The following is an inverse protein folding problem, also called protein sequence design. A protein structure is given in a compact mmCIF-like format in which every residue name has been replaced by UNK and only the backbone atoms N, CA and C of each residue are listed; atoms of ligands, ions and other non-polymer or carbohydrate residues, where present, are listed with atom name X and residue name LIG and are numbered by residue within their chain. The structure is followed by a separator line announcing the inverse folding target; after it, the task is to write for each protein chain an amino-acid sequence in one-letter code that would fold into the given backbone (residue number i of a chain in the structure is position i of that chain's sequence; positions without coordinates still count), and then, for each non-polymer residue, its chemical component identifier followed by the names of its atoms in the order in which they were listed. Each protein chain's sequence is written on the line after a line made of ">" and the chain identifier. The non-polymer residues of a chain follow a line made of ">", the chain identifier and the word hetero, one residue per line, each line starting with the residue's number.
data_IF_705416297224
#
_entry.id   IF_705416297224
#
_cell.length_a   1.000
_cell.length_b   1.000
_cell.length_c   1.000
_cell.angle_alpha   90.00
_cell.angle_beta   90.00
_cell.angle_gamma   90.00
#
_symmetry.space_group_name_H-M   'P 1'
#
loop_
_entity.id
_entity.type
_entity.pdbx_description
1 polymer ?
#
# COMPACT_ATOMS: atom_id res chain seq x y z
N UNK A 1 18.61 -21.38 -12.25
CA UNK A 1 18.23 -21.33 -10.95
C UNK A 1 17.18 -20.68 -10.56
N UNK A 2 17.22 -19.46 -10.38
CA UNK A 2 16.17 -18.66 -9.97
C UNK A 2 14.70 -19.12 -10.45
N UNK A 3 14.40 -19.02 -11.82
CA UNK A 3 13.59 -19.52 -12.51
C UNK A 3 12.88 -20.84 -12.12
N UNK A 4 13.47 -21.79 -11.97
CA UNK A 4 13.09 -23.11 -11.77
C UNK A 4 12.48 -23.37 -10.29
N UNK A 5 13.61 -22.18 -9.07
CA UNK A 5 12.74 -21.94 -7.96
C UNK A 5 11.18 -21.24 -7.67
N UNK A 6 11.24 -20.51 -9.00
CA UNK A 6 9.82 -20.05 -8.84
C UNK A 6 8.96 -20.61 -9.52
N UNK A 7 8.72 -21.41 -10.65
CA UNK A 7 8.52 -22.43 -11.05
C UNK A 7 7.99 -23.44 -10.07
N UNK A 8 8.88 -23.79 -8.96
CA UNK A 8 8.14 -25.14 -7.64
C UNK A 8 7.59 -23.27 -6.57
N UNK A 9 7.70 -22.17 -6.71
CA UNK A 9 6.99 -21.64 -6.05
C UNK A 9 5.65 -21.16 -6.40
N UNK A 10 5.35 -21.37 -7.82
CA UNK A 10 3.75 -21.13 -7.83
C UNK A 10 2.75 -23.17 -8.22
N UNK A 11 4.51 -24.19 -8.66
CA UNK A 11 3.61 -25.18 -9.03
C UNK A 11 3.03 -25.82 -7.50
N UNK A 12 3.96 -25.43 -6.49
CA UNK A 12 3.26 -25.88 -5.09
C UNK A 12 2.95 -25.54 -3.91
N UNK A 13 1.89 -24.22 -4.71
CA UNK A 13 1.04 -23.65 -3.73
C UNK A 13 0.09 -24.67 -2.48
N UNK A 14 0.30 -25.52 -2.67
CA UNK A 14 -0.62 -26.49 -1.40
C UNK A 14 0.48 -27.08 -0.62
N UNK A 15 1.48 -27.09 -0.98
CA UNK A 15 2.84 -27.44 0.49
C UNK A 15 3.23 -26.54 0.84
N UNK A 16 2.54 -25.82 2.26
CA UNK A 16 3.17 -24.85 2.61
C UNK A 16 4.40 -24.85 3.73
N UNK A 17 4.99 -26.12 3.86
CA UNK A 17 6.53 -25.87 4.00
C UNK A 17 6.95 -25.23 2.95
N UNK A 18 7.47 -26.00 1.52
CA UNK A 18 8.08 -25.79 0.61
C UNK A 18 7.52 -24.34 0.03
N UNK A 19 6.26 -23.55 0.10
CA UNK A 19 6.30 -22.19 0.36
C UNK A 19 6.23 -21.23 0.56
N UNK A 20 6.48 -21.89 1.85
CA UNK A 20 7.15 -20.75 3.50
C UNK A 20 9.05 -20.55 3.00
N UNK A 21 9.75 -21.91 3.08
CA UNK A 21 10.69 -21.74 2.95
C UNK A 21 11.72 -21.18 1.25
N UNK A 22 10.71 -21.21 0.36
CA UNK A 22 11.21 -20.61 -1.01
C UNK A 22 10.30 -19.16 -0.46
N UNK A 23 9.41 -18.24 -0.11
CA UNK A 23 8.90 -17.20 0.02
C UNK A 23 10.34 -16.40 0.95
N UNK A 24 11.45 -17.19 2.18
CA UNK A 24 12.20 -16.98 2.96
C UNK A 24 13.46 -16.70 2.12
N UNK A 25 13.87 -17.24 1.13
CA UNK A 25 14.70 -17.86 0.66
C UNK A 25 14.80 -16.29 -0.53
N UNK A 26 13.59 -15.86 -1.35
CA UNK A 26 13.43 -14.97 -1.90
C UNK A 26 13.59 -13.30 -1.10
N UNK A 27 13.08 -13.66 0.51
CA UNK A 27 13.09 -11.96 0.68
C UNK A 27 14.75 -11.98 1.41
N UNK A 28 15.58 -13.36 1.24
CA UNK A 28 16.72 -13.16 1.65
C UNK A 28 17.64 -12.57 0.26
N UNK A 29 17.38 -13.27 -0.59
CA UNK A 29 17.81 -12.21 -2.21
C UNK A 29 17.71 -11.57 -2.46
N UNK A 30 16.28 -11.00 -2.04
CA UNK A 30 15.63 -9.29 -2.00
C UNK A 30 16.41 -8.09 -1.78
N UNK A 31 16.98 -8.50 -0.97
CA UNK A 31 18.35 -7.76 -0.05
C UNK A 31 19.24 -7.15 -0.90
N UNK A 32 19.50 -7.83 -1.61
CA UNK A 32 20.60 -7.61 -2.55
C UNK A 32 19.90 -6.85 -4.40
N UNK A 33 20.59 -5.91 -4.39
CA UNK A 33 20.38 -5.23 -5.94
C UNK A 33 20.65 -5.79 -6.77
N UNK A 34 21.30 -7.26 -7.00
CA UNK A 34 21.45 -8.04 -8.22
C UNK A 34 20.28 -9.41 -8.27
N UNK A 35 20.10 -10.23 -6.70
CA UNK A 35 19.39 -10.43 -6.10
C UNK A 35 17.78 -10.29 -6.58
N UNK A 36 17.80 -8.55 -6.37
CA UNK A 36 16.41 -8.16 -7.40
C UNK A 36 16.13 -8.29 -8.63
N UNK A 37 17.74 -7.77 -9.33
CA UNK A 37 17.27 -8.09 -10.92
C UNK A 37 17.27 -9.17 -11.06
N UNK A 38 17.62 -10.19 -10.53
CA UNK A 38 17.41 -11.55 -11.05
C UNK A 38 16.08 -11.98 -11.05
N UNK A 39 15.46 -12.07 -9.97
CA UNK A 39 14.39 -12.48 -9.43
C UNK A 39 13.47 -11.46 -10.94
N UNK A 40 13.50 -10.22 -10.72
CA UNK A 40 12.62 -9.64 -11.90
C UNK A 40 12.79 -10.14 -13.28
N UNK A 41 13.89 -10.15 -13.88
CA UNK A 41 14.08 -10.72 -14.98
C UNK A 41 13.56 -12.24 -15.55
N UNK A 42 13.69 -12.91 -14.39
CA UNK A 42 12.68 -14.51 -14.19
C UNK A 42 11.19 -14.46 -13.98
N UNK A 43 10.73 -12.95 -14.46
CA UNK A 43 9.06 -12.56 -14.14
C UNK A 43 8.62 -12.53 -12.71
N UNK A 44 9.68 -12.50 -11.53
CA UNK A 44 9.06 -12.76 -10.23
C UNK A 44 8.20 -12.47 -9.61
N UNK A 45 7.85 -10.89 -10.11
CA UNK A 45 6.99 -10.01 -9.79
C UNK A 45 5.82 -11.24 -9.56
N UNK A 46 5.75 -11.00 -10.32
CA UNK A 46 4.09 -11.93 -11.13
C UNK A 46 3.77 -12.99 -10.12
N UNK A 47 4.76 -14.00 -10.00
CA UNK A 47 4.49 -14.76 -9.39
C UNK A 47 4.62 -14.75 -7.73
N UNK A 48 5.34 -13.91 -6.84
CA UNK A 48 5.18 -13.51 -5.76
C UNK A 48 3.72 -12.96 -5.11
N UNK A 49 3.27 -12.04 -6.25
CA UNK A 49 1.78 -11.30 -6.14
C UNK A 49 0.62 -12.50 -5.15
N UNK A 50 0.24 -13.75 -6.44
CA UNK A 50 -0.53 -14.44 -5.57
C UNK A 50 -0.45 -15.17 -4.16
N UNK A 51 0.90 -15.24 -3.67
CA UNK A 51 0.80 -15.27 -2.19
C UNK A 51 0.61 -14.41 -1.50
N UNK A 52 0.09 -13.22 -1.81
CA UNK A 52 -0.24 -12.38 -0.53
C UNK A 52 -1.79 -12.34 -0.63
N UNK A 53 -2.34 -13.35 -0.86
CA UNK A 53 -3.44 -14.03 -0.44
C UNK A 53 -3.70 -14.98 0.52
N UNK A 54 -2.30 -15.53 0.45
CA UNK A 54 -2.38 -16.57 1.85
C UNK A 54 -2.71 -16.36 3.31
N UNK A 55 -3.55 -17.30 3.98
CA UNK A 55 -3.43 -16.56 5.30
C UNK A 55 -2.37 -16.83 6.79
N UNK A 56 -1.20 -17.38 6.13
CA UNK A 56 -0.43 -17.59 7.09
C UNK A 56 0.78 -16.58 7.50
N UNK A 57 1.87 -16.64 8.06
CA UNK A 57 3.33 -15.87 8.20
C UNK A 57 4.19 -15.79 6.30
N UNK A 58 3.91 -16.71 5.70
CA UNK A 58 4.48 -16.21 4.40
C UNK A 58 4.90 -15.09 3.40
N UNK A 59 2.83 -14.40 3.63
CA UNK A 59 3.10 -13.14 3.23
C UNK A 59 4.06 -12.01 3.60
N UNK A 60 4.11 -12.08 5.27
CA UNK A 60 5.40 -11.44 5.20
C UNK A 60 6.79 -11.23 4.79
N UNK A 61 6.82 -12.69 4.31
CA UNK A 61 8.07 -12.39 3.64
C UNK A 61 7.97 -12.18 2.20
N UNK A 62 7.08 -12.45 1.37
CA UNK A 62 6.77 -12.16 0.24
C UNK A 62 6.28 -10.51 0.25
N UNK A 63 5.72 -9.63 0.61
CA UNK A 63 5.16 -8.58 0.99
C UNK A 63 6.74 -7.22 1.38
N UNK A 64 7.48 -7.86 1.96
CA UNK A 64 8.78 -7.57 2.38
C UNK A 64 9.72 -7.34 0.72
N UNK A 65 9.96 -8.30 0.05
CA UNK A 65 10.04 -8.65 -0.86
C UNK A 65 10.00 -7.87 -2.30
N UNK A 66 8.38 -7.87 -2.07
CA UNK A 66 8.23 -6.52 -2.93
C UNK A 66 8.10 -5.02 -2.82
N UNK A 67 7.97 -5.34 -1.26
CA UNK A 67 8.35 -3.77 -0.75
C UNK A 67 10.12 -3.20 -1.04
N UNK A 68 11.30 -4.22 -1.12
CA UNK A 68 12.20 -4.24 -1.33
C UNK A 68 12.27 -3.83 -2.97
N UNK A 69 11.48 -4.42 -3.91
CA UNK A 69 11.35 -4.31 -5.47
C UNK A 69 11.36 -2.76 -5.50
N UNK A 70 9.93 -2.24 -4.78
CA UNK A 70 9.76 -1.05 -5.33
C UNK A 70 10.51 0.41 -4.18
N UNK A 71 11.52 -0.19 -3.65
CA UNK A 71 12.63 0.80 -2.92
C UNK A 71 13.70 0.72 -3.96
N UNK A 72 14.33 -0.07 -4.55
CA UNK A 72 15.46 0.08 -5.06
C UNK A 72 15.84 -0.37 -6.86
N UNK A 73 14.20 -0.65 -7.11
CA UNK A 73 13.90 -0.53 -8.67
C UNK A 73 12.85 0.44 -8.98
N UNK A 74 11.95 1.00 -8.21
CA UNK A 74 10.98 1.92 -7.88
C UNK A 74 9.92 1.79 -9.42
N UNK A 75 10.14 2.55 -10.53
CA UNK A 75 9.21 2.35 -12.15
C UNK A 75 9.16 1.33 -12.28
N UNK A 76 10.12 0.60 -12.74
CA UNK A 76 10.54 -0.81 -13.31
C UNK A 76 9.58 -2.13 -12.23
N UNK A 77 9.28 -1.77 -11.03
CA UNK A 77 8.84 -2.87 -9.85
C UNK A 77 7.44 -2.58 -9.75
N UNK A 78 7.06 -0.64 -9.94
CA UNK A 78 5.58 -0.43 -10.17
C UNK A 78 5.20 -0.63 -11.04
N UNK A 79 5.21 -0.59 -12.16
CA UNK A 79 4.70 -1.20 -13.47
C UNK A 79 4.65 -2.38 -13.37
N UNK A 80 5.98 -3.27 -12.93
CA UNK A 80 5.56 -5.04 -13.51
C UNK A 80 4.22 -4.83 -12.16
N UNK A 81 4.01 -4.13 -11.10
CA UNK A 81 2.76 -5.06 -9.61
C UNK A 81 1.65 -4.01 -10.48
N UNK A 82 1.51 -3.36 -11.02
CA UNK A 82 0.54 -2.98 -11.77
C UNK A 82 -0.14 -3.44 -13.05
N UNK A 83 0.54 -4.08 -13.86
CA UNK A 83 0.66 -4.72 -14.44
C UNK A 83 -0.21 -6.40 -14.52
N UNK A 84 0.31 -7.25 -12.82
CA UNK A 84 -0.23 -8.39 -12.73
C UNK A 84 -1.23 -7.95 -11.87
N UNK A 85 -1.83 -7.11 -11.82
CA UNK A 85 -3.55 -6.06 -10.91
C UNK A 85 -2.45 -6.41 -9.55
N UNK A 86 -1.51 -6.40 -8.81
CA UNK A 86 -1.53 -6.57 -7.60
C UNK A 86 -1.78 -5.26 -6.81
N UNK A 87 -1.77 -4.29 -7.37
CA UNK A 87 -2.52 -3.00 -6.63
C UNK A 87 -3.56 -3.66 -5.64
N UNK A 88 -4.68 -4.50 -6.14
CA UNK A 88 -5.45 -5.02 -5.08
C UNK A 88 -5.18 -6.16 -3.63
N UNK A 89 -4.43 -6.73 -4.78
CA UNK A 89 -3.88 -7.34 -3.64
C UNK A 89 -3.21 -7.19 -2.21
N UNK A 90 -2.34 -5.83 -2.60
CA UNK A 90 -2.04 -4.83 -1.43
C UNK A 90 -2.91 -3.97 -0.35
N UNK A 91 -3.87 -3.63 -1.63
CA UNK A 91 -5.41 -3.08 -0.90
C UNK A 91 -6.14 -3.93 0.04
N UNK A 92 -5.98 -5.18 -0.18
CA UNK A 92 -6.67 -6.55 1.06
C UNK A 92 -5.53 -6.61 1.96
N UNK A 93 -4.18 -6.34 2.28
CA UNK A 93 -3.68 -6.07 3.10
C UNK A 93 -3.86 -5.43 4.00
N UNK A 94 -4.70 -4.26 3.62
CA UNK A 94 -5.42 -3.11 4.38
C UNK A 94 -6.28 -4.06 5.74
N UNK A 95 -7.12 -4.94 5.71
CA UNK A 95 -7.30 -5.37 6.62
C UNK A 95 -7.21 -6.51 7.61
N UNK A 96 -5.44 -6.78 7.57
CA UNK A 96 -4.68 -7.17 8.82
C UNK A 96 -4.53 -5.78 9.78
N UNK A 97 -3.86 -6.67 11.38
CA UNK A 97 -4.03 -5.80 12.37
C UNK A 97 -2.54 -6.01 12.52
N UNK A 98 -1.52 -5.81 12.14
CA UNK A 98 -0.26 -5.61 12.78
C UNK A 98 -0.11 -4.33 12.19
N UNK A 99 0.55 -3.48 13.00
CA UNK A 99 0.90 -2.36 12.64
C UNK A 99 2.54 -1.90 11.74
N UNK A 100 3.10 -2.99 11.71
CA UNK A 100 4.19 -3.67 11.42
C UNK A 100 4.14 -3.61 9.82
N UNK A 101 3.29 -4.37 9.72
CA UNK A 101 2.61 -4.90 7.98
C UNK A 101 1.85 -3.48 7.08
N UNK A 102 1.27 -3.18 8.19
CA UNK A 102 0.30 -2.24 7.54
C UNK A 102 0.92 -1.12 6.82
N UNK A 103 2.25 -0.59 8.06
CA UNK A 103 3.12 0.47 7.76
C UNK A 103 3.71 -0.05 6.29
N UNK A 104 4.28 -1.36 6.26
CA UNK A 104 4.78 -1.81 4.92
C UNK A 104 4.07 -1.86 3.73
N UNK A 105 2.78 -2.22 3.82
CA UNK A 105 1.94 -2.37 2.88
C UNK A 105 1.35 -0.66 2.46
N UNK A 106 1.48 0.34 3.64
CA UNK A 106 1.05 1.65 3.00
C UNK A 106 2.41 2.27 2.20
N UNK A 107 3.54 2.13 2.84
CA UNK A 107 4.59 2.50 2.10
C UNK A 107 4.93 2.32 1.35
N UNK A 108 4.67 0.49 0.21
CA UNK A 108 4.87 0.56 -0.89
C UNK A 108 3.44 0.74 -1.32
N UNK A 109 1.97 1.22 -0.95
CA UNK A 109 0.98 2.00 -1.69
C UNK A 109 1.53 3.53 -2.21
N UNK A 110 2.35 3.93 -1.49
CA UNK A 110 2.24 5.46 -1.26
C UNK A 110 3.50 5.46 -2.65
N UNK A 111 4.64 4.29 -2.25
CA UNK A 111 5.69 4.02 -3.99
C UNK A 111 4.56 3.56 -5.21
N UNK A 112 4.30 2.96 -5.23
CA UNK A 112 3.30 2.66 -6.41
C UNK A 112 2.91 3.91 -6.93
N UNK A 113 2.20 4.61 -6.10
CA UNK A 113 1.83 6.28 -6.41
C UNK A 113 2.40 7.11 -6.85
N UNK A 114 4.09 6.98 -6.97
CA UNK A 114 4.45 8.35 -7.27
C UNK A 114 4.99 7.67 -8.13
N UNK A 115 5.44 6.13 -8.25
CA UNK A 115 6.43 5.44 -9.05
C UNK A 115 5.32 5.42 -10.51
N UNK A 116 3.63 4.93 -10.41
CA UNK A 116 3.40 4.44 -11.37
C UNK A 116 1.90 5.93 -11.69
N UNK A 117 1.69 5.71 -12.69
CA UNK A 117 0.01 7.18 -12.88
C UNK A 117 -0.58 6.09 -13.14
N UNK A 118 -1.04 5.19 -13.18
CA UNK A 118 -2.18 3.87 -13.50
C UNK A 118 -2.33 3.70 -12.15
N UNK A 119 -1.57 3.31 -11.09
CA UNK A 119 -1.36 3.01 -10.32
C UNK A 119 -1.73 4.03 -8.96
N UNK A 120 -1.20 5.02 -9.54
CA UNK A 120 -1.84 6.18 -8.90
C UNK A 120 -3.59 6.47 -9.00
N UNK A 121 -3.73 6.35 -9.70
CA UNK A 121 -4.97 7.00 -10.02
C UNK A 121 -6.21 5.82 -9.87
N UNK A 122 -5.46 4.05 -9.43
CA UNK A 122 -6.31 3.07 -9.48
C UNK A 122 -6.39 3.02 -7.68
N UNK A 123 -5.44 3.69 -6.91
CA UNK A 123 -5.27 4.15 -5.27
C UNK A 123 -6.37 5.20 -5.55
N UNK A 124 -6.47 6.27 -5.59
CA UNK A 124 -6.93 6.99 -5.44
C UNK A 124 -8.40 7.28 -5.91
N UNK A 125 -9.08 6.14 -6.57
CA UNK A 125 -10.54 5.59 -6.87
C UNK A 125 -10.92 4.45 -6.35
N UNK A 126 -10.04 4.19 -5.60
CA UNK A 126 -10.17 2.59 -4.96
C UNK A 126 -10.87 2.84 -3.54
N UNK A 127 -12.54 3.05 -3.26
CA UNK A 127 -13.24 3.13 -1.96
C UNK A 127 -12.82 2.26 -0.86
N UNK A 128 -12.41 1.11 -1.31
CA UNK A 128 -12.35 0.23 0.25
C UNK A 128 -10.65 0.45 1.09
N UNK A 129 -9.85 0.98 -0.38
CA UNK A 129 -8.22 1.46 0.29
C UNK A 129 -8.46 2.69 0.73
N UNK A 130 -9.69 3.60 0.29
CA UNK A 130 -9.32 4.83 0.87
C UNK A 130 -9.77 4.81 2.62
N UNK A 131 -11.23 3.85 2.98
CA UNK A 131 -11.85 3.77 3.91
C UNK A 131 -11.05 2.69 4.88
N UNK A 132 -10.41 1.61 4.32
CA UNK A 132 -9.33 0.96 5.31
C UNK A 132 -8.28 2.34 5.98
N UNK A 133 -7.58 3.16 4.98
CA UNK A 133 -6.62 3.90 5.51
C UNK A 133 -6.93 5.19 6.26
N UNK A 134 -8.35 5.72 6.09
CA UNK A 134 -9.29 6.51 7.19
C UNK A 134 -9.01 5.62 8.69
N UNK A 135 -9.75 4.76 8.42
CA UNK A 135 -9.93 4.01 9.51
C UNK A 135 -8.68 3.32 10.22
N UNK A 136 -7.76 2.91 9.56
CA UNK A 136 -6.34 2.94 10.25
C UNK A 136 -5.52 4.44 10.64
N UNK A 137 -5.70 5.21 10.00
CA UNK A 137 -5.06 6.83 10.77
C UNK A 137 -6.45 7.31 11.61
N UNK A 138 -7.46 6.95 11.83
CA UNK A 138 -7.97 7.35 12.95
C UNK A 138 -7.63 6.45 14.31
N UNK A 139 -7.38 5.35 14.32
CA UNK A 139 -7.83 4.55 14.98
C UNK A 139 -6.10 3.97 15.80
N UNK A 140 -4.99 3.89 14.90
CA UNK A 140 -4.12 3.52 15.15
C UNK A 140 -3.22 4.30 16.16
N UNK A 141 -2.21 3.94 16.91
CA UNK A 141 -1.22 4.83 17.90
C UNK A 141 0.21 4.74 17.03
N UNK A 142 0.77 3.76 16.21
CA UNK A 142 1.39 3.75 15.55
C UNK A 142 2.46 4.80 14.76
N UNK A 143 3.22 5.49 15.80
CA UNK A 143 3.71 6.73 15.21
C UNK A 143 4.28 6.73 13.21
N UNK A 144 4.64 5.62 13.02
CA UNK A 144 5.29 5.17 11.71
C UNK A 144 4.31 4.78 10.90
N UNK A 145 3.63 4.19 11.50
CA UNK A 145 2.22 3.70 10.58
C UNK A 145 1.39 5.07 10.35
N UNK A 146 0.88 5.73 10.99
CA UNK A 146 0.47 7.70 11.00
C UNK A 146 1.16 7.93 10.28
N UNK A 147 2.58 8.31 10.20
CA UNK A 147 3.42 9.07 9.79
C UNK A 147 3.14 8.79 7.94
N UNK A 148 3.58 7.40 7.86
CA UNK A 148 3.36 6.94 6.68
C UNK A 148 1.78 7.03 5.19
N UNK A 149 0.83 6.69 6.50
CA UNK A 149 -0.56 6.96 6.03
C UNK A 149 -0.91 8.36 5.37
N UNK A 150 -0.24 9.16 6.12
CA UNK A 150 -0.15 10.88 6.44
C UNK A 150 -0.10 11.36 5.03
N UNK A 151 1.46 10.69 4.73
CA UNK A 151 1.97 10.77 3.17
C UNK A 151 0.71 10.37 1.86
N UNK A 152 -0.31 9.15 2.06
CA UNK A 152 -1.29 9.27 1.30
C UNK A 152 -1.98 10.04 1.09
N UNK A 153 -2.65 10.47 2.46
CA UNK A 153 -3.77 11.23 2.16
C UNK A 153 -3.50 11.82 1.15
N UNK A 154 -2.69 13.37 0.94
CA UNK A 154 -2.72 14.17 0.19
C UNK A 154 -2.63 13.40 -1.38
N UNK A 155 -2.50 12.06 -1.66
CA UNK A 155 -2.61 11.96 -2.88
C UNK A 155 -3.96 11.39 -3.30
N UNK A 156 -4.32 10.57 -2.01
CA UNK A 156 -5.90 10.50 -2.32
C UNK A 156 -7.03 11.63 -2.58
N UNK A 157 -6.88 12.37 -1.55
CA UNK A 157 -7.80 13.58 -1.54
C UNK A 157 -7.91 14.48 -3.08
N UNK A 158 -7.13 14.34 -3.97
CA UNK A 158 -6.36 14.89 -5.16
C UNK A 158 -7.21 14.41 -6.29
N UNK A 159 -7.85 13.78 -6.18
CA UNK A 159 -8.87 12.04 -6.64
C UNK A 159 -9.62 13.30 -7.11
N UNK A 160 -10.72 12.24 -8.07
CA UNK A 160 -11.97 12.92 -8.55
C UNK A 160 -13.13 13.39 -7.09
N UNK A 161 -14.50 13.97 -7.57
CA UNK A 161 -15.17 14.65 -6.42
C UNK A 161 -16.10 13.44 -6.14
N UNK A 162 -16.66 12.55 -6.63
CA UNK A 162 -16.64 11.39 -6.15
C UNK A 162 -16.24 10.78 -4.56
N UNK A 163 -14.56 10.44 -4.87
CA UNK A 163 -13.81 10.34 -3.64
C UNK A 163 -13.70 11.49 -2.85
N UNK A 164 -13.55 12.56 -3.12
CA UNK A 164 -13.99 13.75 -2.20
C UNK A 164 -14.70 13.61 -1.44
N UNK A 165 -16.31 13.07 -1.63
CA UNK A 165 -17.30 13.10 -0.99
C UNK A 165 -17.36 11.50 -0.30
N UNK A 166 -16.67 10.32 -0.71
CA UNK A 166 -16.29 9.39 0.21
C UNK A 166 -15.74 9.83 1.31
N UNK A 167 -14.29 10.70 1.18
CA UNK A 167 -13.98 10.92 2.21
C UNK A 167 -14.54 11.62 3.61
N UNK A 168 -15.53 12.58 2.92
CA UNK A 168 -16.14 13.61 3.43
C UNK A 168 -17.05 12.52 4.13
N UNK A 169 -18.15 11.56 3.66
CA UNK A 169 -19.12 10.43 4.36
C UNK A 169 -18.20 9.61 5.15
N UNK A 170 -17.33 9.53 5.19
CA UNK A 170 -16.50 8.69 6.22
C UNK A 170 -15.97 9.62 7.04
N UNK A 171 -16.33 10.60 7.70
CA UNK A 171 -15.96 11.57 8.75
C UNK A 171 -14.50 12.36 8.51
N UNK A 172 -13.90 12.19 7.32
CA UNK A 172 -12.74 12.52 7.23
C UNK A 172 -12.20 13.67 7.72
N UNK A 173 -12.83 14.85 7.73
CA UNK A 173 -12.47 16.24 8.32
C UNK A 173 -12.45 15.87 9.84
N UNK A 174 -13.10 15.61 10.23
CA UNK A 174 -13.10 15.18 12.17
C UNK A 174 -11.72 14.34 12.31
N UNK A 175 -11.66 13.22 11.67
CA UNK A 175 -10.18 12.44 11.83
C UNK A 175 -9.12 13.09 11.46
N UNK A 176 -9.11 14.15 10.64
CA UNK A 176 -7.93 14.64 10.29
C UNK A 176 -8.04 16.40 11.64
N UNK A 177 -8.78 16.60 11.69
CA UNK A 177 -8.95 17.59 12.74
C UNK A 177 -8.39 16.93 14.23
N UNK A 178 -8.86 15.95 14.37
CA UNK A 178 -8.82 15.48 15.85
C UNK A 178 -6.58 14.85 15.55
N UNK A 179 -6.35 14.32 14.42
CA UNK A 179 -4.78 14.17 14.44
C UNK A 179 -4.05 16.04 14.54
N UNK A 180 -4.75 16.83 13.71
CA UNK A 180 -3.99 18.52 14.24
C UNK A 180 -3.94 19.09 15.02
N UNK A 181 -4.95 18.34 16.16
CA UNK A 181 -4.74 18.74 17.77
C UNK A 181 -3.99 17.91 18.27
N UNK A 182 -3.95 16.41 17.87
CA UNK A 182 -3.10 15.55 19.29
C UNK A 182 -1.71 15.22 18.83
N UNK A 183 -1.58 15.29 17.57
CA UNK A 183 -0.18 14.70 16.98
C UNK A 183 0.66 15.84 17.25
N UNK A 184 1.85 15.18 17.43
CA UNK A 184 3.94 16.21 17.67
C UNK A 184 4.16 16.48 16.32
N UNK A 185 3.92 15.44 15.74
CA UNK A 185 4.29 15.16 14.18
C UNK A 185 3.88 16.75 12.85
N UNK A 186 5.04 17.48 13.07
CA UNK A 186 4.93 18.53 12.02
C UNK A 186 4.23 17.98 10.85
N UNK A 187 5.17 17.00 10.28
CA UNK A 187 4.68 16.35 8.90
C UNK A 187 3.38 15.52 8.74
N UNK A 188 2.93 14.83 10.02
CA UNK A 188 1.28 14.45 9.80
C UNK A 188 0.55 15.78 9.71
N UNK A 189 0.66 16.84 10.19
CA UNK A 189 -0.23 18.23 10.68
C UNK A 189 -0.05 18.53 9.07
N UNK A 190 0.94 18.83 8.29
CA UNK A 190 0.98 19.56 7.11
C UNK A 190 0.25 18.46 5.87
N UNK A 191 0.39 16.95 6.08
CA UNK A 191 -0.31 16.32 5.25
C UNK A 191 -2.22 16.67 5.44
N UNK A 192 -2.68 17.04 6.75
CA UNK A 192 -4.15 16.49 6.78
C UNK A 192 -4.10 18.07 6.36
N UNK A 193 -3.66 19.05 6.52
CA UNK A 193 -3.69 20.02 6.58
C UNK A 193 -3.67 20.27 4.70
N UNK A 194 -3.14 20.03 4.16
CA UNK A 194 -3.27 19.36 2.34
C UNK A 194 -4.98 18.49 2.20
N UNK A 195 -4.49 17.30 2.85
CA UNK A 195 -5.82 16.98 2.55
C UNK A 195 -7.20 17.74 2.84
N UNK A 196 -7.14 18.53 3.87
CA UNK A 196 -8.71 19.12 4.28
C UNK A 196 -8.75 20.14 2.94
N UNK A 197 -7.62 20.71 2.42
CA UNK A 197 -7.69 21.78 1.66
C UNK A 197 -8.17 21.11 0.19
N UNK A 198 -7.92 19.91 0.19
CA UNK A 198 -8.57 19.35 -1.21
C UNK A 198 -9.49 18.83 -1.24
N UNK A 199 -9.90 19.04 -0.04
CA UNK A 199 -11.68 18.76 0.42
C UNK A 199 -12.62 19.48 0.28
N UNK A 200 -11.77 20.63 0.89
CA UNK A 200 -13.12 21.74 1.40
C UNK A 200 -13.77 22.43 0.40
N UNK A 201 -13.37 22.51 -0.63
CA UNK A 201 -14.41 22.75 -2.01
C UNK A 201 -16.37 22.25 -1.89
N UNK A 202 -15.66 20.80 -1.50
CA UNK A 202 -16.91 20.35 -2.01
C UNK A 202 -17.65 19.84 -0.64
N UNK A 203 -16.85 20.19 0.65
CA UNK A 203 -17.44 20.09 1.48
C UNK A 203 -18.31 21.30 2.33
N UNK A 204 -18.04 22.41 1.04
CA UNK A 204 -18.96 24.06 1.13
C UNK A 204 -20.14 23.74 0.15
N UNK A 205 -20.00 22.47 -0.72
CA UNK A 205 -21.10 22.08 -1.46
C UNK A 205 -22.04 21.26 -1.05
N UNK A 206 -21.45 20.38 -0.33
CA UNK A 206 -22.58 19.98 0.46
C UNK A 206 -23.14 20.67 1.91
N UNK A 207 -23.10 21.38 2.50
CA UNK A 207 -23.63 21.86 2.79
C UNK A 207 -24.46 22.79 2.38
N UNK A 208 -24.45 23.83 1.49
CA UNK A 208 -25.42 24.63 0.47
C UNK A 208 -26.38 23.25 0.07
N UNK A 209 -26.50 21.59 -0.54
CA UNK A 209 -27.27 21.52 -0.96
C UNK A 209 -28.67 20.41 0.32
N UNK A 210 -28.01 20.78 1.20
CA UNK A 210 -28.92 19.97 2.72
C UNK A 210 -30.25 21.31 3.03
#
# INVERSE_FOLDING_TARGET
>A
LINALLDTFTKDIGDGKIVFALANLFHSISQQQEGLRAILDCGGISRLIPILDSSDNTVNYVITALHNFLTVLQEQAAHEIERCDGIQKFINLLERSNDKLLTLVSDSLLKMSNYNVKAKMYIQNNEKCIQRLLYIFDASKYDKLLLTISKLLPIISSGNELIKRIILQLNGLNIFEKHLRTTKSIRIRHNCLITIRNISNQATRMVRNR
#
